data_IF_259337042515
#
_entry.id   IF_259337042515
#
_cell.length_a   1.000
_cell.length_b   1.000
_cell.length_c   1.000
_cell.angle_alpha   90.00
_cell.angle_beta   90.00
_cell.angle_gamma   90.00
#
_symmetry.space_group_name_H-M   'P 1'
#
loop_
_entity.id
_entity.type
_entity.pdbx_description
1 polymer ?
#
# COMPACT_ATOMS: atom_id res chain seq x y z
N UNK A 1 26.42 -44.10 40.99
CA UNK A 1 27.02 -42.55 41.59
C UNK A 1 25.44 -41.68 41.34
N UNK A 2 25.08 -41.05 42.51
CA UNK A 2 23.61 -40.45 42.92
C UNK A 2 23.66 -38.99 42.05
N UNK A 3 23.00 -38.54 41.45
CA UNK A 3 22.52 -36.95 42.37
C UNK A 3 21.73 -36.57 40.90
N UNK A 4 21.00 -36.43 40.19
CA UNK A 4 19.88 -35.17 40.03
C UNK A 4 20.22 -34.07 41.12
N UNK A 5 20.72 -33.09 40.75
CA UNK A 5 20.83 -31.63 41.23
C UNK A 5 18.98 -31.29 41.17
N UNK A 6 18.83 -30.83 42.58
CA UNK A 6 17.41 -30.66 42.65
C UNK A 6 16.77 -29.48 42.04
N UNK A 7 15.76 -29.37 41.80
CA UNK A 7 14.29 -28.55 42.12
C UNK A 7 14.51 -27.56 43.37
N UNK A 8 14.90 -26.68 43.15
CA UNK A 8 14.94 -25.15 43.83
C UNK A 8 13.28 -24.37 44.16
N UNK A 9 12.30 -24.45 45.16
CA UNK A 9 11.33 -23.79 45.30
C UNK A 9 11.19 -22.56 45.99
N UNK A 10 11.38 -21.64 45.55
CA UNK A 10 11.37 -20.64 46.47
C UNK A 10 10.28 -19.22 45.23
N UNK A 11 8.98 -19.14 45.68
CA UNK A 11 8.68 -17.76 45.54
C UNK A 11 8.19 -17.14 46.90
N UNK A 12 8.56 -15.60 46.61
CA UNK A 12 8.65 -14.65 47.29
C UNK A 12 9.95 -14.27 48.09
N UNK A 13 10.19 -13.30 47.38
CA UNK A 13 10.01 -12.23 47.59
C UNK A 13 10.27 -10.74 46.71
N UNK A 14 9.26 -9.61 46.62
CA UNK A 14 9.19 -8.76 45.83
C UNK A 14 10.05 -7.69 46.36
N UNK A 15 11.16 -7.40 45.63
CA UNK A 15 11.89 -6.09 45.54
C UNK A 15 11.11 -5.40 44.61
N UNK A 16 10.20 -4.58 45.07
CA UNK A 16 9.66 -3.71 44.56
C UNK A 16 10.90 -2.75 44.14
N UNK A 17 11.19 -2.56 42.40
CA UNK A 17 12.39 -1.53 42.18
C UNK A 17 11.04 -0.67 41.54
N UNK A 18 11.46 0.33 42.09
CA UNK A 18 10.73 1.72 41.83
C UNK A 18 10.74 2.08 40.78
N UNK A 19 12.01 1.96 39.95
CA UNK A 19 12.26 2.22 38.39
C UNK A 19 12.05 1.11 37.34
N UNK A 20 11.07 0.32 37.15
CA UNK A 20 11.63 -0.75 36.45
C UNK A 20 10.09 0.03 35.60
N UNK A 21 10.16 0.31 34.49
CA UNK A 21 9.52 0.98 33.84
C UNK A 21 8.40 0.06 33.18
N UNK A 22 7.27 -0.22 33.61
CA UNK A 22 6.31 -0.82 33.56
C UNK A 22 6.47 -0.87 31.73
N UNK A 23 7.05 -1.92 31.26
CA UNK A 23 6.35 -1.81 29.45
C UNK A 23 5.14 -2.76 28.90
N UNK A 24 4.38 -1.60 29.47
CA UNK A 24 2.79 -2.06 28.56
C UNK A 24 3.17 -3.22 27.90
N UNK A 25 2.53 -4.30 28.11
CA UNK A 25 2.69 -5.40 26.79
C UNK A 25 1.77 -4.86 25.84
N UNK A 26 2.13 -4.32 25.07
CA UNK A 26 1.63 -3.73 23.81
C UNK A 26 1.14 -4.66 22.99
N UNK A 27 -0.27 -5.13 23.25
CA UNK A 27 -0.48 -6.39 21.92
C UNK A 27 -0.41 -6.00 20.38
N UNK A 28 0.15 -6.83 19.85
CA UNK A 28 0.43 -6.59 18.64
C UNK A 28 -1.08 -5.70 17.80
N UNK A 29 -0.92 -4.79 18.06
CA UNK A 29 -2.08 -4.32 17.01
C UNK A 29 -1.05 -3.61 15.69
N UNK A 30 -1.73 -4.66 15.18
CA UNK A 30 -1.51 -4.56 13.37
C UNK A 30 -1.89 -3.28 12.82
N UNK A 31 -0.63 -1.99 13.50
CA UNK A 31 -0.32 -0.78 12.85
C UNK A 31 -0.97 -1.23 10.73
N UNK A 32 -1.85 -0.62 10.70
CA UNK A 32 -2.50 -0.75 9.61
C UNK A 32 -1.35 0.55 8.59
N UNK A 33 0.04 -0.11 8.30
CA UNK A 33 0.89 0.78 7.87
C UNK A 33 -0.03 1.60 6.10
N UNK A 34 -0.45 2.38 6.62
CA UNK A 34 -0.58 3.38 5.53
C UNK A 34 0.53 3.73 4.75
N UNK A 35 0.78 3.53 3.49
CA UNK A 35 1.70 3.78 2.54
C UNK A 35 0.72 4.58 1.85
N UNK A 36 1.02 5.70 1.96
CA UNK A 36 0.16 6.89 0.54
C UNK A 36 0.57 6.35 -0.60
N UNK A 37 1.15 6.11 -1.12
CA UNK A 37 1.36 6.24 -2.74
C UNK A 37 -0.07 7.21 -3.15
N UNK A 38 0.42 8.31 -3.16
CA UNK A 38 -0.66 9.30 -3.88
C UNK A 38 -0.43 9.50 -5.16
N UNK A 39 -1.22 8.97 -6.00
CA UNK A 39 -1.13 8.68 -7.18
C UNK A 39 -2.01 10.25 -7.73
N UNK A 40 -1.39 11.40 -7.27
CA UNK A 40 -1.76 12.49 -8.27
C UNK A 40 -1.82 12.49 -9.55
N UNK A 41 -3.27 12.49 -9.91
CA UNK A 41 -3.45 12.78 -11.34
C UNK A 41 -3.82 14.21 -11.23
N UNK A 42 -2.59 15.05 -13.07
CA UNK A 42 -2.87 16.11 -12.96
C UNK A 42 -4.65 16.57 -13.73
N UNK A 43 -4.86 17.71 -12.20
CA UNK A 43 -5.97 18.13 -12.36
C UNK A 43 -6.30 18.78 -14.05
N UNK A 44 -7.12 18.60 -14.93
CA UNK A 44 -7.70 19.07 -16.09
C UNK A 44 -7.70 20.60 -16.17
N UNK A 45 -6.43 21.29 -16.44
CA UNK A 45 -6.90 22.44 -16.00
C UNK A 45 -7.46 22.89 -17.58
N UNK A 46 -8.69 23.00 -17.30
CA UNK A 46 -10.19 23.94 -17.52
C UNK A 46 -9.88 24.63 -18.86
N UNK A 47 -9.31 24.92 -20.07
CA UNK A 47 -8.88 25.86 -20.37
C UNK A 47 -9.68 27.06 -21.48
N UNK A 48 -10.96 27.45 -20.79
CA UNK A 48 -11.75 28.24 -21.23
C UNK A 48 -12.84 27.90 -22.64
N UNK A 49 -13.76 27.74 -22.32
CA UNK A 49 -14.52 27.97 -23.44
C UNK A 49 -16.29 28.38 -22.72
N UNK A 50 -16.75 29.39 -22.84
CA UNK A 50 -17.64 30.02 -21.98
C UNK A 50 -19.07 29.12 -22.88
N UNK A 51 -19.34 28.07 -21.54
CA UNK A 51 -20.90 28.00 -21.21
C UNK A 51 -20.68 27.77 -20.03
N UNK A 52 -22.16 27.72 -19.00
CA UNK A 52 -22.67 27.50 -18.11
C UNK A 52 -22.57 25.58 -17.41
N UNK A 53 -21.51 25.07 -17.44
CA UNK A 53 -21.49 23.72 -17.16
C UNK A 53 -22.36 22.93 -16.42
N UNK A 54 -23.46 22.63 -16.49
CA UNK A 54 -24.16 22.11 -15.64
C UNK A 54 -22.89 20.75 -15.04
N UNK A 55 -23.04 20.97 -13.64
CA UNK A 55 -22.61 19.64 -12.87
C UNK A 55 -20.81 19.53 -12.98
N UNK A 56 -20.01 20.14 -12.28
CA UNK A 56 -18.42 20.12 -12.01
C UNK A 56 -18.70 18.79 -10.75
N UNK A 57 -19.31 17.99 -11.23
CA UNK A 57 -19.61 17.06 -10.19
C UNK A 57 -18.36 15.91 -9.93
N UNK A 58 -18.26 15.51 -8.79
CA UNK A 58 -16.94 14.85 -8.35
C UNK A 58 -17.00 13.41 -9.01
N UNK A 59 -16.75 13.56 -10.38
CA UNK A 59 -16.69 12.58 -11.27
C UNK A 59 -15.42 12.21 -11.39
N UNK A 60 -14.91 10.58 -11.46
CA UNK A 60 -13.83 10.07 -11.29
C UNK A 60 -13.10 10.43 -13.13
N UNK A 61 -11.79 10.46 -12.31
CA UNK A 61 -11.03 10.91 -14.13
C UNK A 61 -11.03 9.98 -15.38
N UNK A 62 -11.41 8.78 -14.24
CA UNK A 62 -11.38 7.38 -15.69
C UNK A 62 -12.70 6.51 -15.21
N UNK A 63 -13.64 5.99 -16.05
CA UNK A 63 -15.21 5.12 -15.35
C UNK A 63 -14.25 4.38 -14.01
N UNK A 64 -13.17 3.79 -14.29
CA UNK A 64 -13.33 2.01 -13.57
C UNK A 64 -11.91 1.96 -13.54
N UNK A 65 -10.69 2.29 -12.38
CA UNK A 65 -9.35 1.32 -12.02
C UNK A 65 -9.53 0.30 -11.30
N UNK A 66 -8.35 -0.71 -11.74
CA UNK A 66 -8.23 -1.36 -11.01
C UNK A 66 -6.53 -1.99 -10.86
N UNK A 67 -6.26 -2.64 -9.65
CA UNK A 67 -5.05 -2.81 -9.48
C UNK A 67 -4.93 -4.46 -9.49
N UNK A 68 -3.98 -4.81 -10.45
CA UNK A 68 -3.33 -5.92 -10.43
C UNK A 68 -2.02 -6.34 -10.02
N UNK A 69 -1.86 -7.46 -9.00
CA UNK A 69 0.03 -7.36 -8.77
C UNK A 69 0.36 -8.98 -8.21
N UNK A 70 1.90 -9.16 -7.68
CA UNK A 70 2.51 -9.92 -7.94
C UNK A 70 1.55 -11.21 -6.88
N UNK A 71 0.78 -10.32 -5.63
CA UNK A 71 0.37 -11.20 -4.89
C UNK A 71 -0.41 -12.35 -5.14
N UNK A 72 -1.16 -12.41 -6.30
CA UNK A 72 -1.94 -13.47 -7.68
C UNK A 72 -1.39 -13.74 -8.64
N UNK A 73 0.01 -13.06 -8.83
CA UNK A 73 0.48 -13.36 -10.02
C UNK A 73 -0.22 -12.61 -11.20
N UNK A 74 -0.35 -11.31 -11.05
CA UNK A 74 -1.60 -10.45 -12.01
C UNK A 74 -2.70 -11.51 -12.30
N UNK A 75 -3.66 -12.24 -11.66
CA UNK A 75 -4.34 -13.34 -12.42
C UNK A 75 -5.70 -12.61 -11.95
N UNK A 76 -5.92 -12.02 -10.92
CA UNK A 76 -6.84 -10.79 -10.96
C UNK A 76 -6.98 -9.29 -10.93
N UNK A 77 -7.76 -8.66 -10.97
CA UNK A 77 -7.55 -7.21 -11.07
C UNK A 77 -8.94 -6.58 -10.30
N UNK A 78 -8.15 -6.23 -8.96
CA UNK A 78 -8.97 -5.96 -7.98
C UNK A 78 -9.32 -4.37 -8.42
N UNK A 79 -10.98 -4.23 -8.45
CA UNK A 79 -11.52 -2.24 -8.32
C UNK A 79 -11.25 -1.88 -7.44
N UNK A 80 -10.91 -0.37 -8.01
CA UNK A 80 -10.14 0.39 -6.86
C UNK A 80 -11.64 1.24 -6.48
N UNK A 81 -11.64 1.93 -5.45
CA UNK A 81 -13.28 3.19 -4.94
C UNK A 81 -13.09 4.33 -5.46
N UNK A 82 -13.76 4.90 -6.09
CA UNK A 82 -13.12 6.59 -6.36
C UNK A 82 -13.90 6.90 -4.82
N UNK A 83 -13.42 7.70 -4.41
CA UNK A 83 -13.89 8.56 -3.03
C UNK A 83 -14.23 10.05 -3.14
N UNK A 84 -14.64 10.43 -3.90
CA UNK A 84 -13.95 11.83 -4.25
C UNK A 84 -13.00 12.82 -4.90
N UNK A 85 -11.71 12.13 -4.80
CA UNK A 85 -10.20 12.79 -4.98
C UNK A 85 -9.76 11.85 -5.12
N UNK A 86 -9.59 10.46 -5.29
CA UNK A 86 -8.10 9.31 -5.40
C UNK A 86 -8.96 8.21 -5.68
N UNK A 87 -8.19 7.09 -6.80
CA UNK A 87 -8.66 5.47 -6.57
C UNK A 87 -8.19 4.98 -5.34
N UNK A 88 -8.71 4.60 -4.43
CA UNK A 88 -7.91 3.88 -3.11
C UNK A 88 -8.39 2.65 -3.34
N UNK A 89 -7.43 1.53 -2.72
CA UNK A 89 -7.48 -0.05 -2.92
C UNK A 89 -6.87 -0.49 -1.64
N UNK A 90 -7.67 -1.52 -1.14
CA UNK A 90 -6.20 -2.30 0.26
C UNK A 90 -5.83 -3.46 -0.42
N UNK A 91 -4.48 -3.33 -0.53
CA UNK A 91 -3.91 -4.47 -0.97
C UNK A 91 -3.44 -5.28 0.46
N UNK A 92 -2.96 -6.85 0.55
CA UNK A 92 -2.61 -7.78 1.01
C UNK A 92 -1.49 -8.21 0.18
N UNK A 93 -0.29 -7.85 1.22
CA UNK A 93 1.34 -8.77 0.76
C UNK A 93 0.94 -9.91 1.37
N UNK A 94 1.68 -10.81 0.09
CA UNK A 94 1.74 -12.25 0.40
C UNK A 94 3.54 -12.05 0.63
N UNK A 95 4.08 -11.23 0.14
CA UNK A 95 5.96 -11.38 0.59
C UNK A 95 5.98 -9.96 1.10
N UNK A 96 7.83 -10.11 1.51
CA UNK A 96 8.23 -8.26 2.12
C UNK A 96 8.01 -7.63 0.76
N UNK A 97 8.20 -8.11 -0.41
CA UNK A 97 8.33 -6.99 -1.81
C UNK A 97 6.86 -7.25 -2.33
N UNK A 98 6.33 -6.30 -3.14
CA UNK A 98 5.00 -7.15 -4.17
C UNK A 98 5.12 -5.58 -5.03
N UNK A 99 5.11 -6.28 -6.35
CA UNK A 99 4.82 -5.25 -7.62
C UNK A 99 3.25 -5.48 -7.81
N UNK A 100 3.22 -3.83 -8.60
CA UNK A 100 2.26 -3.87 -9.27
C UNK A 100 1.54 -2.82 -9.91
N UNK A 101 0.65 -3.01 -10.91
CA UNK A 101 -0.21 -2.54 -12.19
C UNK A 101 -1.32 -1.67 -11.79
N UNK A 102 -1.56 -0.63 -12.14
CA UNK A 102 -2.76 -0.08 -12.17
C UNK A 102 -3.48 -0.21 -13.86
N UNK A 103 -4.64 -0.62 -13.77
CA UNK A 103 -5.57 -0.98 -15.21
C UNK A 103 -6.59 0.14 -15.43
N UNK A 104 -6.95 0.57 -16.31
CA UNK A 104 -7.73 1.06 -16.45
C UNK A 104 -8.74 0.53 -17.61
N UNK A 105 -10.02 0.76 -16.73
CA UNK A 105 -11.55 0.14 -17.58
C UNK A 105 -11.24 -1.87 -18.30
N UNK A 106 -10.67 -2.12 -16.73
CA UNK A 106 -9.74 -3.59 -16.79
C UNK A 106 -9.60 -4.34 -18.00
N UNK A 107 -8.77 -3.41 -18.96
CA UNK A 107 -7.75 -3.58 -19.98
C UNK A 107 -6.59 -3.25 -19.84
N UNK A 108 -5.51 -4.18 -20.66
CA UNK A 108 -4.20 -4.12 -20.01
C UNK A 108 -3.31 -3.39 -20.99
N UNK A 109 -4.04 -2.89 -22.06
CA UNK A 109 -3.77 -1.65 -23.18
C UNK A 109 -4.13 -0.17 -22.58
N UNK A 110 -4.86 -0.25 -21.33
CA UNK A 110 -5.07 1.24 -20.90
C UNK A 110 -4.36 0.72 -19.44
N UNK A 111 -2.86 0.95 -19.23
CA UNK A 111 -2.34 1.47 -18.29
C UNK A 111 -1.89 2.47 -17.57
N UNK A 112 -1.56 2.41 -15.94
CA UNK A 112 -1.09 3.62 -15.70
C UNK A 112 0.01 3.03 -14.85
N UNK A 113 1.33 3.80 -15.38
CA UNK A 113 2.88 3.29 -14.77
C UNK A 113 3.55 4.24 -14.47
N UNK A 114 4.56 3.83 -13.86
CA UNK A 114 5.77 5.11 -13.69
C UNK A 114 6.60 5.02 -14.66
N UNK A 115 7.47 6.06 -15.03
CA UNK A 115 8.67 6.61 -15.55
C UNK A 115 9.61 6.08 -15.22
N UNK A 116 9.43 5.07 -14.57
CA UNK A 116 11.22 4.62 -14.08
C UNK A 116 10.26 3.39 -13.57
N UNK A 117 10.82 2.09 -14.04
CA UNK A 117 10.29 0.73 -13.54
C UNK A 117 10.67 0.29 -12.16
N UNK A 118 10.10 -0.55 -11.39
CA UNK A 118 10.16 -0.48 -9.99
C UNK A 118 9.88 0.73 -9.49
N UNK A 119 9.29 1.68 -9.16
CA UNK A 119 9.29 2.58 -9.13
C UNK A 119 8.34 2.61 -7.49
N UNK A 120 8.98 2.99 -6.52
CA UNK A 120 8.68 3.13 -5.15
C UNK A 120 7.86 4.47 -4.83
N UNK A 121 6.77 4.58 -3.61
CA UNK A 121 6.45 5.84 -3.96
C UNK A 121 7.50 7.11 -3.11
N UNK A 122 8.75 6.54 -2.80
CA UNK A 122 9.59 7.66 -2.39
C UNK A 122 10.62 7.70 -3.59
N UNK A 123 10.46 7.36 -4.50
CA UNK A 123 11.84 7.74 -5.67
C UNK A 123 10.49 8.39 -6.41
N UNK A 124 11.65 9.79 -7.18
CA UNK A 124 10.91 10.09 -8.04
C UNK A 124 10.77 9.61 -9.25
N UNK A 125 9.49 9.75 -9.88
CA UNK A 125 8.82 9.37 -11.04
C UNK A 125 7.82 10.28 -11.38
N UNK A 126 7.29 9.85 -12.56
CA UNK A 126 6.25 10.95 -13.18
C UNK A 126 5.34 9.13 -13.91
N UNK A 127 3.74 10.07 -13.46
CA UNK A 127 2.25 8.95 -14.19
C UNK A 127 2.97 9.21 -15.38
N UNK A 128 2.32 7.70 -16.29
CA UNK A 128 2.55 7.32 -17.67
C UNK A 128 1.26 7.02 -18.17
N UNK A 129 0.38 6.77 -19.52
CA UNK A 129 -0.05 6.45 -19.58
C UNK A 129 -1.84 7.28 -19.39
N UNK A 130 -3.16 6.63 -19.39
CA UNK A 130 -3.34 5.64 -19.48
C UNK A 130 -3.12 4.91 -21.01
N UNK A 131 -2.09 4.00 -21.70
CA UNK A 131 -1.50 3.94 -22.90
C UNK A 131 -1.67 2.11 -22.76
N UNK A 132 -1.28 1.60 -24.07
CA UNK A 132 -0.50 0.23 -23.95
C UNK A 132 1.10 0.19 -23.98
N UNK A 133 1.42 0.97 -23.33
CA UNK A 133 2.92 0.77 -22.81
C UNK A 133 2.97 0.30 -21.33
N UNK A 134 3.77 0.30 -20.66
CA UNK A 134 3.91 0.38 -19.21
C UNK A 134 4.39 -1.13 -19.45
N UNK A 135 4.62 -1.94 -20.32
CA UNK A 135 4.84 -3.26 -19.86
C UNK A 135 6.06 -3.30 -18.92
N UNK A 136 6.18 -4.25 -17.84
CA UNK A 136 7.85 -4.20 -17.17
C UNK A 136 7.90 -2.88 -16.23
N UNK A 137 6.91 -1.76 -16.42
CA UNK A 137 6.91 -0.70 -15.54
C UNK A 137 6.21 -0.51 -14.01
N UNK A 138 6.79 -1.61 -13.33
CA UNK A 138 5.54 -1.87 -12.29
C UNK A 138 5.97 -0.77 -10.98
N UNK A 139 4.67 -0.75 -10.38
CA UNK A 139 4.85 -0.08 -8.95
C UNK A 139 5.94 -0.92 -8.04
N UNK A 140 6.20 -0.83 -6.91
CA UNK A 140 6.56 -1.95 -6.28
C UNK A 140 6.32 -1.23 -4.52
N UNK A 141 6.04 -2.22 -3.85
CA UNK A 141 5.57 -1.99 -2.52
C UNK A 141 6.72 -2.59 -1.64
N UNK A 142 7.23 -2.58 -0.70
CA UNK A 142 8.13 -3.20 0.27
C UNK A 142 9.70 -3.23 -0.29
N UNK A 143 9.91 -2.34 -1.04
CA UNK A 143 11.43 -2.25 -1.96
C UNK A 143 12.28 -1.22 -1.02
N UNK A 144 11.37 -0.26 -0.65
CA UNK A 144 11.98 0.93 0.34
C UNK A 144 11.95 0.74 1.71
N UNK A 145 13.57 0.19 2.47
CA UNK A 145 12.94 -0.04 3.70
C UNK A 145 12.21 1.32 4.77
N UNK A 146 11.82 2.10 4.36
CA UNK A 146 10.59 2.81 4.86
C UNK A 146 8.92 1.94 4.49
N UNK A 147 8.97 1.31 3.43
CA UNK A 147 7.82 0.66 3.32
C UNK A 147 7.27 -0.45 4.44
N UNK A 148 8.17 -0.55 5.20
CA UNK A 148 8.27 -1.61 6.36
C UNK A 148 7.98 -2.92 5.75
N UNK A 149 7.80 -3.31 4.73
CA UNK A 149 7.24 -4.65 4.00
C UNK A 149 7.45 -5.64 4.48
N UNK A 150 6.32 -6.35 4.99
CA UNK A 150 5.58 -7.54 5.94
C UNK A 150 4.53 -8.57 4.96
N UNK A 151 4.70 -9.53 4.93
CA UNK A 151 4.44 -10.71 4.84
C UNK A 151 2.67 -10.36 5.64
N UNK A 152 1.44 -10.35 5.00
CA UNK A 152 0.48 -10.25 5.63
C UNK A 152 0.28 -9.10 5.73
N UNK A 153 0.89 -8.02 6.01
CA UNK A 153 0.50 -6.61 6.04
C UNK A 153 -0.34 -5.81 4.66
N UNK A 154 -1.16 -5.20 5.15
CA UNK A 154 -2.18 -4.47 4.47
C UNK A 154 -1.58 -2.96 4.11
N UNK A 155 -1.50 -2.77 2.85
CA UNK A 155 -1.36 -1.32 2.23
C UNK A 155 -2.31 -0.75 1.42
N UNK A 156 -2.16 0.81 1.69
CA UNK A 156 -3.25 1.12 0.24
C UNK A 156 -2.74 1.74 -0.62
N UNK A 157 -3.14 1.24 -1.92
CA UNK A 157 -3.03 2.38 -2.94
C UNK A 157 -4.06 3.68 -3.52
N UNK A 158 -3.18 4.63 -3.53
CA UNK A 158 -4.09 5.86 -4.00
C UNK A 158 -4.03 6.99 -5.10
#
# INVERSE_FOLDING_TARGET
>A
DNGVPPVNPAWGEAESNPFALHVDEVSPTTERGSIRTRIEFPSVSVATLTTPIPDVGNHPPYRRCHVAGSWDEFKSMNEMCWDGSSYTCVVKMEHDQESFQIVVEGTWARRIYPSVADATQFMAHCLRGPDSGGYGANWVIGKDPRDAGEPGASYEVE
#
